data_IF_937058949827
#
_entry.id   IF_937058949827
#
_cell.length_a   1.000
_cell.length_b   1.000
_cell.length_c   1.000
_cell.angle_alpha   90.00
_cell.angle_beta   90.00
_cell.angle_gamma   90.00
#
_symmetry.space_group_name_H-M   'P 1'
#
loop_
_entity.id
_entity.type
_entity.pdbx_description
1 polymer ?
#
# COMPACT_ATOMS: atom_id res chain seq x y z
N UNK A 1 20.86 -2.89 1.89
CA UNK A 1 19.18 -2.31 2.45
C UNK A 1 18.45 -3.36 3.67
N UNK A 2 17.00 -2.66 4.00
CA UNK A 2 16.36 -3.27 4.97
C UNK A 2 16.59 -4.88 4.89
N UNK A 3 16.26 -5.51 3.38
CA UNK A 3 16.17 -6.64 3.17
C UNK A 3 17.24 -6.92 3.21
N UNK A 4 18.74 -6.96 3.32
CA UNK A 4 20.14 -7.72 3.97
C UNK A 4 19.89 -7.26 4.94
N UNK A 5 19.28 -6.39 6.00
CA UNK A 5 19.07 -6.49 7.11
C UNK A 5 19.25 -8.00 7.80
N UNK A 6 17.16 -7.77 7.50
CA UNK A 6 16.27 -8.90 7.68
C UNK A 6 16.94 -10.37 7.13
N UNK A 7 17.68 -10.68 6.12
CA UNK A 7 18.41 -11.23 5.82
C UNK A 7 19.47 -12.16 7.48
N UNK A 8 20.12 -10.87 7.68
CA UNK A 8 21.35 -11.31 8.23
C UNK A 8 20.81 -11.65 10.12
N UNK A 9 19.84 -10.56 10.28
CA UNK A 9 19.39 -10.50 11.79
C UNK A 9 18.12 -11.36 11.79
N UNK A 10 17.73 -12.06 11.01
CA UNK A 10 16.59 -12.95 11.18
C UNK A 10 15.29 -12.42 11.79
N UNK A 11 15.04 -11.15 11.44
CA UNK A 11 13.93 -10.05 11.96
C UNK A 11 12.81 -10.47 11.13
N UNK A 12 12.97 -10.60 9.45
CA UNK A 12 11.89 -10.94 8.96
C UNK A 12 12.23 -12.05 7.48
N UNK A 13 11.45 -12.70 6.89
CA UNK A 13 11.52 -13.45 5.69
C UNK A 13 12.44 -13.60 4.31
N UNK A 14 12.91 -14.56 4.31
CA UNK A 14 14.25 -13.40 2.89
C UNK A 14 13.12 -12.91 1.77
N UNK A 15 13.83 -11.94 1.35
CA UNK A 15 12.81 -11.25 0.46
C UNK A 15 13.48 -10.73 -1.20
N UNK A 16 13.22 -11.30 -1.95
CA UNK A 16 13.26 -10.14 -3.63
C UNK A 16 13.02 -9.49 -3.74
N UNK A 17 13.64 -8.10 -3.24
CA UNK A 17 13.02 -6.82 -3.21
C UNK A 17 13.19 -6.36 -5.06
N UNK A 18 12.07 -5.74 -5.84
CA UNK A 18 11.96 -5.51 -6.98
C UNK A 18 11.73 -3.72 -7.07
N UNK A 19 12.29 -2.67 -7.38
CA UNK A 19 11.71 -1.41 -7.24
C UNK A 19 11.38 -1.45 -9.23
N UNK A 20 10.15 -0.57 -9.15
CA UNK A 20 9.75 -0.49 -9.85
C UNK A 20 9.34 1.31 -9.99
N UNK A 21 10.07 1.10 -11.32
CA UNK A 21 9.93 3.31 -11.70
C UNK A 21 8.73 3.17 -12.65
N UNK A 22 8.38 4.45 -12.01
CA UNK A 22 7.53 5.09 -12.92
C UNK A 22 7.52 6.46 -13.58
N UNK A 23 7.35 6.46 -15.15
CA UNK A 23 7.55 7.66 -15.75
C UNK A 23 6.98 8.57 -15.91
N UNK A 24 5.59 8.41 -15.36
CA UNK A 24 4.71 9.55 -14.82
C UNK A 24 4.22 9.03 -13.49
N UNK A 25 4.61 9.85 -12.59
CA UNK A 25 3.86 9.06 -11.13
C UNK A 25 2.74 9.89 -10.85
N UNK A 26 2.45 11.26 -11.69
CA UNK A 26 1.08 11.32 -11.39
C UNK A 26 -0.35 10.93 -11.70
N UNK A 27 0.37 10.50 -13.65
CA UNK A 27 -0.50 9.21 -14.16
C UNK A 27 -0.64 8.09 -13.51
N UNK A 28 0.46 7.76 -13.06
CA UNK A 28 0.20 5.74 -12.95
C UNK A 28 0.16 5.10 -11.92
N UNK A 29 0.56 6.36 -10.83
CA UNK A 29 -0.13 6.37 -9.09
C UNK A 29 -1.52 6.59 -8.62
N UNK A 30 -2.41 7.87 -9.85
CA UNK A 30 -3.64 7.53 -9.24
C UNK A 30 -5.28 7.84 -10.15
N UNK A 31 -5.75 7.46 -9.45
CA UNK A 31 -7.09 7.61 -10.36
C UNK A 31 -7.59 8.93 -10.69
N UNK A 32 -8.68 8.78 -12.12
CA UNK A 32 -8.61 10.03 -12.55
C UNK A 32 -9.89 11.06 -10.97
N UNK A 33 -8.92 11.85 -11.20
CA UNK A 33 -9.81 12.48 -10.12
C UNK A 33 -11.36 13.83 -10.65
N UNK A 34 -11.84 14.13 -9.60
CA UNK A 34 -13.05 14.51 -9.72
C UNK A 34 -13.02 16.31 -9.26
N UNK A 35 -11.58 16.61 -9.01
CA UNK A 35 -11.41 18.00 -8.31
C UNK A 35 -10.86 18.55 -9.01
N UNK A 36 -11.20 19.63 -10.12
CA UNK A 36 -11.00 20.59 -10.99
C UNK A 36 -9.40 21.21 -10.90
N UNK A 37 -8.96 21.36 -9.37
CA UNK A 37 -8.04 21.81 -9.12
C UNK A 37 -7.24 20.32 -9.23
N UNK A 38 -7.09 19.33 -8.83
CA UNK A 38 -6.35 18.27 -9.05
C UNK A 38 -6.35 17.82 -10.39
N UNK A 39 -7.23 18.15 -11.31
CA UNK A 39 -7.19 17.70 -12.37
C UNK A 39 -6.35 18.78 -13.84
N UNK A 40 -6.19 20.22 -12.90
CA UNK A 40 -5.65 21.38 -13.81
C UNK A 40 -3.89 21.25 -13.56
N UNK A 41 -3.53 20.56 -11.96
CA UNK A 41 -2.53 20.37 -11.60
C UNK A 41 -1.53 19.64 -11.82
N UNK A 42 -2.30 18.29 -12.16
CA UNK A 42 -2.20 16.75 -12.49
C UNK A 42 -2.96 16.63 -13.94
N UNK A 43 -2.80 17.01 -14.70
CA UNK A 43 -3.55 17.20 -16.47
C UNK A 43 -3.20 15.34 -16.60
N UNK A 44 -2.27 14.90 -16.33
CA UNK A 44 -1.89 13.24 -16.75
C UNK A 44 -2.99 12.34 -15.85
N UNK A 45 -2.93 12.60 -14.94
CA UNK A 45 -3.64 11.75 -13.56
C UNK A 45 -4.61 10.62 -14.49
N UNK A 46 -4.78 9.17 -13.89
CA UNK A 46 -5.76 8.52 -13.91
C UNK A 46 -5.42 7.31 -14.71
N UNK A 47 -4.08 6.88 -14.46
CA UNK A 47 -3.75 5.36 -14.69
C UNK A 47 -3.39 4.27 -14.15
N UNK A 48 -4.18 4.49 -12.77
CA UNK A 48 -3.61 3.81 -11.85
C UNK A 48 -4.17 2.26 -12.10
N UNK A 49 -5.27 2.31 -12.42
CA UNK A 49 -5.82 0.70 -13.40
C UNK A 49 -4.49 -0.23 -13.87
N UNK A 50 -4.26 0.87 -15.35
CA UNK A 50 -3.00 0.35 -16.24
C UNK A 50 -1.83 0.28 -15.44
N UNK A 51 -1.72 0.74 -14.51
CA UNK A 51 -0.34 0.51 -13.92
C UNK A 51 -0.14 -0.95 -13.38
N UNK A 52 -1.22 -0.89 -11.99
CA UNK A 52 -1.73 -1.87 -11.50
C UNK A 52 -1.69 -2.92 -12.82
N UNK A 53 -2.05 -3.19 -13.57
CA UNK A 53 -2.33 -4.05 -14.60
C UNK A 53 -0.77 -4.46 -15.16
N UNK A 54 -0.25 -3.10 -15.43
CA UNK A 54 1.35 -3.64 -15.34
C UNK A 54 2.13 -4.46 -14.63
N UNK A 55 1.64 -4.28 -13.66
CA UNK A 55 2.61 -4.95 -12.40
C UNK A 55 1.76 -6.32 -12.24
N UNK A 56 0.66 -6.68 -12.64
CA UNK A 56 0.14 -8.17 -12.22
C UNK A 56 0.47 -9.06 -13.50
N UNK A 57 0.81 -8.26 -14.93
CA UNK A 57 0.61 -8.90 -16.25
C UNK A 57 1.89 -9.19 -17.04
N UNK A 58 2.83 -8.20 -16.44
CA UNK A 58 4.31 -8.21 -16.86
C UNK A 58 5.12 -7.83 -15.88
N UNK A 59 4.91 -7.55 -14.76
CA UNK A 59 6.52 -6.96 -13.97
C UNK A 59 6.44 -8.76 -13.05
N UNK A 60 5.32 -9.24 -12.55
CA UNK A 60 5.17 -10.32 -11.53
C UNK A 60 5.57 -11.75 -12.57
N UNK A 61 5.33 -11.68 -13.76
CA UNK A 61 5.60 -13.01 -14.27
C UNK A 61 6.81 -13.03 -15.22
N UNK A 62 7.59 -11.74 -15.16
CA UNK A 62 9.06 -11.38 -15.44
C UNK A 62 9.61 -11.78 -14.21
N UNK A 63 9.72 -11.46 -13.44
CA UNK A 63 9.96 -12.16 -11.71
C UNK A 63 10.17 -13.30 -12.08
N UNK A 64 9.02 -14.15 -11.66
CA UNK A 64 8.57 -15.53 -11.74
C UNK A 64 9.14 -16.05 -12.55
N UNK A 65 9.85 -15.38 -13.53
CA UNK A 65 10.20 -16.83 -14.94
C UNK A 65 11.39 -16.66 -14.55
N UNK A 66 12.35 -15.55 -14.10
CA UNK A 66 13.65 -15.58 -13.87
C UNK A 66 14.57 -15.57 -12.38
N UNK A 67 13.65 -15.79 -11.60
CA UNK A 67 13.93 -15.98 -10.03
C UNK A 67 13.23 -17.26 -9.48
N UNK A 68 13.52 -17.82 -8.13
CA UNK A 68 12.54 -19.08 -7.28
C UNK A 68 11.53 -17.81 -6.62
N UNK A 69 10.92 -17.58 -6.56
CA UNK A 69 9.75 -16.96 -6.31
C UNK A 69 8.78 -18.13 -4.84
N UNK A 70 8.24 -17.80 -3.82
CA UNK A 70 7.56 -18.09 -2.73
C UNK A 70 5.89 -18.19 -3.63
N UNK A 71 5.52 -17.63 -4.60
CA UNK A 71 4.35 -17.56 -4.77
C UNK A 71 3.48 -16.34 -4.25
N UNK A 72 4.01 -15.92 -2.85
CA UNK A 72 3.70 -14.45 -2.09
C UNK A 72 4.28 -13.50 -2.78
N UNK A 73 3.47 -12.42 -2.49
CA UNK A 73 4.37 -10.77 -2.89
C UNK A 73 3.40 -9.92 -2.06
N UNK A 74 4.13 -8.48 -2.45
CA UNK A 74 3.92 -7.47 -1.98
C UNK A 74 3.84 -6.41 -2.00
N UNK A 75 2.98 -5.44 -2.38
CA UNK A 75 2.97 -4.16 -2.75
C UNK A 75 3.27 -2.80 -1.31
N UNK A 76 4.26 -2.34 -1.46
CA UNK A 76 4.91 -1.08 -0.70
C UNK A 76 5.32 0.05 -1.32
N UNK A 77 4.48 0.96 -0.66
CA UNK A 77 5.08 2.85 -0.96
C UNK A 77 4.99 3.91 -0.06
N UNK A 78 5.21 4.75 -0.51
CA UNK A 78 5.11 6.11 0.50
C UNK A 78 3.83 7.06 -0.53
N UNK A 79 3.25 7.53 0.32
CA UNK A 79 2.48 9.37 -0.31
C UNK A 79 1.78 8.84 -1.73
N UNK A 80 1.68 9.24 -3.09
CA UNK A 80 1.21 8.36 -4.11
C UNK A 80 1.47 7.27 -4.56
N UNK A 81 2.41 6.46 -3.70
CA UNK A 81 2.47 5.68 -3.87
C UNK A 81 2.32 4.71 -2.86
N UNK A 82 2.29 5.42 -1.83
CA UNK A 82 1.04 4.75 -0.98
C UNK A 82 -0.37 4.74 -1.09
N UNK A 83 -0.92 6.13 -1.75
CA UNK A 83 -2.56 5.73 -2.30
C UNK A 83 -2.65 4.70 -3.12
N UNK A 84 -1.83 4.45 -4.31
CA UNK A 84 -1.85 3.71 -5.19
C UNK A 84 -2.34 2.28 -4.63
N UNK A 85 -1.20 2.27 -3.41
CA UNK A 85 -1.26 0.70 -2.61
C UNK A 85 -2.50 0.76 -1.77
N UNK A 86 -2.72 1.25 -0.94
CA UNK A 86 -4.48 1.91 -0.32
C UNK A 86 -5.31 1.67 -1.51
N UNK A 87 -5.36 1.88 -2.50
CA UNK A 87 -7.03 2.19 -3.58
C UNK A 87 -6.49 0.51 -4.24
N UNK A 88 -5.40 -0.37 -4.71
CA UNK A 88 -5.10 -1.43 -4.87
C UNK A 88 -5.45 -2.37 -4.08
N UNK A 89 -5.48 -2.25 -2.62
CA UNK A 89 -5.86 -3.09 -1.81
C UNK A 89 -7.60 -2.92 -1.69
N UNK A 90 -8.14 -2.05 -1.56
CA UNK A 90 -9.36 -1.97 -1.42
C UNK A 90 -10.16 -2.21 -2.95
N UNK A 91 -9.77 -1.98 -4.13
CA UNK A 91 -10.80 -1.47 -5.36
C UNK A 91 -9.78 -2.78 -6.29
N UNK A 92 -8.53 -3.44 -6.12
CA UNK A 92 -8.17 -4.24 -6.52
C UNK A 92 -7.35 -5.59 -5.65
N UNK A 93 -7.63 -6.21 -5.05
CA UNK A 93 -7.05 -6.85 -3.73
C UNK A 93 -6.51 -8.47 -4.35
N UNK A 94 -6.72 -8.57 -5.96
CA UNK A 94 -5.98 -9.50 -5.99
C UNK A 94 -4.68 -9.19 -7.14
N UNK A 95 -4.58 -7.87 -6.72
CA UNK A 95 -3.16 -6.98 -7.46
C UNK A 95 -1.60 -7.66 -6.51
N UNK A 96 -1.55 -8.15 -4.81
CA UNK A 96 -1.21 -9.00 -4.04
C UNK A 96 -1.42 -8.86 -2.97
N UNK A 97 -0.86 -9.96 -2.49
CA UNK A 97 -0.87 -10.53 -0.90
C UNK A 97 -1.17 -9.88 0.21
N UNK A 98 0.25 -9.22 0.08
CA UNK A 98 0.22 -8.24 1.33
C UNK A 98 0.11 -6.69 0.70
N UNK A 99 -0.16 -5.91 1.55
CA UNK A 99 -0.37 -4.44 0.91
C UNK A 99 0.28 -3.40 2.26
N UNK A 100 1.65 -2.26 1.98
CA UNK A 100 2.25 -1.74 3.25
C UNK A 100 1.83 -0.48 2.26
N UNK A 101 1.01 0.55 3.24
CA UNK A 101 1.04 1.98 2.74
C UNK A 101 1.26 2.56 3.53
N UNK A 102 2.66 3.68 3.26
CA UNK A 102 2.70 4.56 4.25
C UNK A 102 2.75 5.77 4.02
N UNK A 103 1.99 6.52 4.95
CA UNK A 103 1.68 8.33 4.50
C UNK A 103 0.79 8.17 3.18
N UNK A 104 -0.07 7.51 2.87
CA UNK A 104 -0.51 7.32 1.52
C UNK A 104 -1.32 8.76 1.30
N UNK A 105 -1.83 9.42 0.87
CA UNK A 105 -2.22 10.63 -0.33
C UNK A 105 -3.71 10.37 -0.28
N UNK A 106 -4.51 10.39 0.72
CA UNK A 106 -5.50 10.17 0.88
C UNK A 106 -6.58 11.17 1.03
N UNK A 107 -5.78 12.47 0.86
CA UNK A 107 -6.61 13.60 0.28
C UNK A 107 -6.60 13.76 -1.01
N UNK A 108 -6.60 13.17 -2.20
CA UNK A 108 -6.65 13.01 -3.58
C UNK A 108 -8.12 12.61 -3.51
N UNK A 109 -8.59 13.41 -4.87
CA UNK A 109 -10.44 13.23 -4.80
C UNK A 109 -11.05 13.68 -3.75
N UNK A 110 -10.90 14.78 -3.24
CA UNK A 110 -12.21 14.85 -2.08
C UNK A 110 -11.58 14.15 -0.92
N UNK A 111 -10.38 13.32 -1.27
CA UNK A 111 -10.45 11.64 -0.30
C UNK A 111 -11.47 10.59 -0.42
N UNK A 112 -12.03 11.09 -1.94
CA UNK A 112 -12.56 9.66 -1.78
C UNK A 112 -12.64 8.00 -1.54
N UNK A 113 -11.75 8.19 -1.46
CA UNK A 113 -10.68 6.34 -1.21
C UNK A 113 -11.39 6.06 0.31
N UNK A 114 -11.23 7.18 1.30
CA UNK A 114 -11.09 7.26 2.68
C UNK A 114 -12.83 6.71 2.86
N UNK A 115 -13.52 7.78 2.15
CA UNK A 115 -15.13 7.82 2.11
C UNK A 115 -16.03 6.66 2.07
N UNK A 116 -15.33 6.54 0.70
CA UNK A 116 -15.70 4.83 0.13
C UNK A 116 -15.60 3.56 1.24
N UNK A 117 -14.40 3.39 1.88
CA UNK A 117 -13.53 2.43 2.20
C UNK A 117 -14.54 1.33 2.65
N UNK A 118 -15.45 1.86 4.01
CA UNK A 118 -16.65 1.17 4.42
C UNK A 118 -17.52 0.66 3.54
N UNK A 119 -17.76 1.14 2.59
CA UNK A 119 -18.86 0.29 1.30
C UNK A 119 -18.19 -1.15 0.73
N UNK A 120 -16.91 -0.56 0.57
CA UNK A 120 -16.00 -1.64 -0.53
C UNK A 120 -15.50 -3.02 0.75
N UNK A 121 -15.15 -2.54 1.81
CA UNK A 121 -14.93 -3.69 2.51
C UNK A 121 -16.03 -4.46 3.21
N UNK A 122 -17.36 -3.93 3.29
CA UNK A 122 -18.82 -4.77 3.51
C UNK A 122 -18.81 -5.89 2.75
N UNK A 123 -18.48 -5.65 1.13
CA UNK A 123 -18.60 -6.24 0.25
C UNK A 123 -16.85 -7.00 -0.27
N UNK A 124 -16.13 -7.07 0.58
CA UNK A 124 -14.86 -7.13 0.57
C UNK A 124 -14.73 -8.52 0.01
N UNK A 125 -13.93 -9.17 -0.96
CA UNK A 125 -13.90 -10.66 -1.68
C UNK A 125 -13.13 -11.22 -0.45
N UNK A 126 -13.57 -12.88 -0.42
CA UNK A 126 -12.37 -13.69 0.94
C UNK A 126 -11.26 -13.55 0.17
N UNK A 127 -10.22 -13.95 0.87
CA UNK A 127 -8.81 -14.06 0.94
C UNK A 127 -7.72 -14.25 1.59
N UNK A 128 -6.92 -14.40 1.88
CA UNK A 128 -6.38 -14.02 2.91
C UNK A 128 -5.81 -12.86 2.52
N UNK A 129 -5.48 -11.56 2.99
CA UNK A 129 -4.82 -10.70 3.10
C UNK A 129 -4.00 -9.90 3.78
N UNK A 130 -2.92 -9.30 4.23
CA UNK A 130 -2.20 -8.38 4.90
C UNK A 130 -1.97 -6.97 4.76
N UNK A 131 -2.47 -5.71 5.75
CA UNK A 131 -2.75 -4.76 4.93
C UNK A 131 -2.03 -3.77 6.63
N UNK A 132 -0.85 -2.86 6.19
CA UNK A 132 0.05 -2.54 6.85
C UNK A 132 -0.06 -0.97 6.65
N UNK A 133 -0.70 -0.33 7.67
CA UNK A 133 -1.23 1.53 7.00
C UNK A 133 -0.39 2.07 8.29
N UNK A 134 0.62 3.01 7.80
CA UNK A 134 1.14 3.98 8.66
C UNK A 134 0.78 5.61 8.22
N UNK A 135 0.76 6.27 9.57
CA UNK A 135 0.72 8.12 9.07
C UNK A 135 1.78 8.09 9.73
N UNK A 136 2.57 9.66 9.60
CA UNK A 136 3.11 10.71 10.18
C UNK A 136 2.26 11.71 11.04
N UNK A 137 3.00 12.49 11.19
CA UNK A 137 2.28 14.53 11.63
C UNK A 137 1.39 15.15 10.43
N UNK A 138 1.04 13.91 9.21
CA UNK A 138 -0.13 15.19 8.93
C UNK A 138 -1.46 15.48 9.28
N UNK A 139 -2.26 16.03 8.67
CA UNK A 139 -3.27 16.68 9.43
C UNK A 139 -4.08 16.58 7.76
N UNK A 140 -5.55 16.98 8.43
CA UNK A 140 -6.71 17.31 7.77
C UNK A 140 -6.98 15.87 6.71
N UNK A 141 -7.33 16.65 5.02
CA UNK A 141 -7.92 15.33 4.99
C UNK A 141 -7.30 13.70 4.36
N UNK A 142 -5.82 13.96 4.65
CA UNK A 142 -5.01 12.56 4.65
C UNK A 142 -4.93 12.03 5.87
N UNK A 143 -5.29 12.61 6.90
CA UNK A 143 -5.04 11.87 8.04
C UNK A 143 -6.81 11.50 8.21
N UNK A 144 -7.59 11.92 8.24
CA UNK A 144 -9.14 11.63 8.04
C UNK A 144 -9.48 10.84 7.24
N UNK A 145 -8.40 10.82 6.12
CA UNK A 145 -8.87 9.47 4.39
C UNK A 145 -8.22 8.22 5.18
N UNK A 146 -7.16 8.43 6.30
CA UNK A 146 -6.46 6.98 6.85
C UNK A 146 -7.19 6.88 7.94
N UNK A 147 -7.82 7.45 8.63
CA UNK A 147 -8.56 7.02 10.05
C UNK A 147 -9.99 6.77 9.31
N UNK A 148 -10.35 7.19 8.35
CA UNK A 148 -11.79 6.66 8.03
C UNK A 148 -11.39 4.91 7.67
N UNK A 149 -10.14 4.54 6.54
CA UNK A 149 -9.94 3.54 6.15
C UNK A 149 -9.70 2.10 7.74
N UNK A 150 -9.18 3.14 8.44
CA UNK A 150 -8.65 2.20 10.13
C UNK A 150 -10.49 2.12 10.50
N UNK A 151 -11.32 2.88 10.81
CA UNK A 151 -12.55 2.69 11.37
C UNK A 151 -13.31 1.93 10.61
N UNK A 152 -13.57 1.77 9.24
CA UNK A 152 -13.56 0.80 8.34
C UNK A 152 -13.48 -0.40 8.51
N UNK A 153 -12.28 -0.89 8.31
CA UNK A 153 -11.58 -2.21 8.87
C UNK A 153 -11.73 -2.53 10.11
N UNK A 154 -11.77 -1.64 10.89
CA UNK A 154 -12.73 -2.22 12.76
C UNK A 154 -14.02 -2.55 12.29
N UNK A 155 -14.78 -2.27 11.57
CA UNK A 155 -16.22 -1.71 11.35
C UNK A 155 -16.76 -3.20 10.62
N UNK A 156 -16.24 -3.66 9.53
CA UNK A 156 -16.34 -4.67 8.59
C UNK A 156 -15.79 -5.74 8.95
N UNK A 157 -14.78 -5.89 9.18
CA UNK A 157 -13.78 -7.06 9.77
C UNK A 157 -13.92 -8.14 8.50
N UNK A 158 -13.66 -7.47 7.16
CA UNK A 158 -13.51 -8.26 6.18
C UNK A 158 -12.74 -9.71 6.43
N UNK A 159 -13.09 -10.65 6.31
CA UNK A 159 -12.90 -12.46 6.21
C UNK A 159 -11.59 -12.38 5.50
N UNK A 160 -10.26 -13.14 6.58
CA UNK A 160 -9.14 -13.37 5.96
C UNK A 160 -8.21 -11.90 5.77
N UNK A 161 -8.61 -10.78 6.37
CA UNK A 161 -8.07 -9.31 6.17
C UNK A 161 -7.30 -9.44 7.22
N UNK A 162 -5.98 -9.74 7.82
CA UNK A 162 -5.04 -9.17 8.80
C UNK A 162 -4.77 -7.75 8.27
N UNK A 163 -4.70 -6.60 9.52
CA UNK A 163 -4.21 -5.25 9.36
C UNK A 163 -3.58 -4.77 10.59
N UNK A 164 -2.67 -3.86 10.68
CA UNK A 164 -2.44 -2.93 11.34
C UNK A 164 -2.43 -1.63 11.31
N UNK A 165 -2.13 -0.55 12.14
CA UNK A 165 -2.15 0.92 12.44
C UNK A 165 -0.75 1.13 12.75
N UNK A 166 -0.08 1.72 12.49
CA UNK A 166 0.91 2.51 13.14
C UNK A 166 0.64 4.05 12.96
N UNK A 167 0.48 4.58 14.35
CA UNK A 167 0.96 6.31 13.83
C UNK A 167 1.83 6.96 14.29
N UNK A 168 1.99 7.58 13.48
CA UNK A 168 3.87 8.05 13.80
C UNK A 168 4.04 9.70 13.93
N UNK A 169 3.63 10.29 15.10
CA UNK A 169 3.06 11.80 14.73
C UNK A 169 4.32 12.23 15.51
N UNK A 170 5.36 11.29 15.75
CA UNK A 170 6.73 12.04 16.04
C UNK A 170 7.57 11.77 14.92
N UNK A 171 7.25 11.68 13.48
CA UNK A 171 7.96 11.74 12.06
C UNK A 171 7.02 12.81 11.15
N UNK A 172 7.85 13.12 10.59
CA UNK A 172 7.08 13.88 9.44
C UNK A 172 6.90 12.73 7.94
N UNK A 173 5.95 13.34 7.20
CA UNK A 173 6.07 12.88 5.78
C UNK A 173 7.29 12.45 5.00
N UNK A 174 8.57 13.21 5.07
CA UNK A 174 9.68 12.88 4.37
C UNK A 174 10.70 11.78 5.24
N UNK A 175 9.99 11.70 6.49
CA UNK A 175 11.32 11.14 7.27
C UNK A 175 10.43 9.54 8.12
N UNK A 176 8.83 9.34 7.24
CA UNK A 176 8.52 8.07 7.68
C UNK A 176 9.18 6.80 6.68
N UNK A 177 9.22 7.16 5.81
CA UNK A 177 9.28 5.70 4.90
C UNK A 177 10.45 4.53 5.43
N UNK A 178 11.84 5.52 5.44
CA UNK A 178 12.77 4.21 6.17
C UNK A 178 12.65 3.56 7.80
N UNK A 179 11.85 4.87 8.02
CA UNK A 179 11.39 4.23 9.92
C UNK A 179 10.46 3.45 10.58
N UNK A 180 9.44 3.56 9.30
CA UNK A 180 8.28 2.49 8.72
C UNK A 180 8.32 1.16 8.58
N UNK A 181 9.40 1.46 7.37
CA UNK A 181 9.29 0.35 6.44
C UNK A 181 9.95 -1.02 7.09
N UNK A 182 10.74 -1.04 7.98
CA UNK A 182 11.49 -2.16 8.97
C UNK A 182 10.33 -2.62 9.62
N UNK A 183 9.55 -2.02 10.62
CA UNK A 183 8.40 -2.30 11.71
C UNK A 183 7.41 -3.19 10.67
N UNK A 184 7.22 -2.43 9.50
CA UNK A 184 6.03 -2.74 8.16
C UNK A 184 6.21 -4.15 8.12
N UNK A 185 7.73 -4.43 7.52
CA UNK A 185 8.30 -6.02 7.23
C UNK A 185 8.57 -6.85 8.08
N UNK A 186 8.32 -7.03 9.41
CA UNK A 186 8.58 -7.61 10.62
C UNK A 186 7.43 -7.89 10.79
N UNK A 187 6.48 -7.18 10.49
CA UNK A 187 4.76 -7.54 10.43
C UNK A 187 4.21 -8.34 9.81
N UNK A 188 4.54 -8.17 8.35
CA UNK A 188 3.93 -8.20 7.13
C UNK A 188 4.56 -9.53 6.92
N UNK A 189 5.84 -10.24 7.37
CA UNK A 189 6.75 -11.17 6.77
C UNK A 189 7.47 -11.86 8.21
N UNK A 190 6.68 -12.20 9.29
CA UNK A 190 7.40 -12.22 10.25
C UNK A 190 8.14 -13.76 10.20
N UNK A 191 9.27 -14.03 10.12
CA UNK A 191 10.16 -15.50 10.60
C UNK A 191 9.82 -16.17 11.13
N UNK A 192 9.05 -17.27 10.71
CA UNK A 192 8.82 -18.52 12.51
C UNK A 192 9.93 -18.27 13.25
N UNK A 193 9.47 -18.57 14.35
CA UNK A 193 10.28 -19.31 15.32
C UNK A 193 11.05 -20.66 15.02
N UNK A 194 12.45 -21.16 14.70
CA UNK A 194 12.79 -22.05 14.86
C UNK A 194 12.51 -22.60 15.78
N UNK A 195 11.97 -23.65 15.68
CA UNK A 195 11.74 -24.80 17.10
C UNK A 195 12.77 -25.51 17.30
#
# INVERSE_FOLDING_TARGET
GLAQYGALSGSFEDLIVVGVETKDRRAELTWRSTDHAEIRDYPTNGEAAAFRKFLVDEVKPLIEANYRTSGEDALMGESLAGLFVAESFLKGPATADRYIAISPSLWWDFGSLGKEARKILDNFPKGERKFYLAIADEKGAMRDGVLAIVAALKKERPKGVGWTFSDRPDLTHATIYHREALEALVWTFPRPKAE
#
